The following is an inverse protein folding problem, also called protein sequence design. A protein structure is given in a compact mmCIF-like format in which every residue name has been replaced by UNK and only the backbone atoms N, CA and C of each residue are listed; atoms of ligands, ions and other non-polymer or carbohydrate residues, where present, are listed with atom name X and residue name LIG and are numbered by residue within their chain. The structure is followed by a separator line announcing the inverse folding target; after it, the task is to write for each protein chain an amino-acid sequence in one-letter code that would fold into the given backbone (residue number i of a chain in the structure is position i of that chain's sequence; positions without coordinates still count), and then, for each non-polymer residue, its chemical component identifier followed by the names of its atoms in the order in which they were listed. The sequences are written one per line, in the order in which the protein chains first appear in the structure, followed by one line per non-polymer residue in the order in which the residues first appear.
data_IF_260940723676
#
_entry.id   IF_260940723676
#
_cell.length_a   1.000
_cell.length_b   1.000
_cell.length_c   1.000
_cell.angle_alpha   90.00
_cell.angle_beta   90.00
_cell.angle_gamma   90.00
#
_symmetry.space_group_name_H-M   'P 1'
#
loop_
_entity.id
_entity.type
_entity.pdbx_description
1 polymer ?
#
# COMPACT_ATOMS: atom_id res chain seq x y z
N UNK A 1 -29.23 26.24 -10.22
CA UNK A 1 -28.10 26.31 -8.62
C UNK A 1 -26.96 26.53 -8.99
N UNK A 2 -25.96 27.23 -9.03
CA UNK A 2 -24.85 27.30 -9.12
C UNK A 2 -23.80 26.74 -8.25
N UNK A 3 -23.61 25.36 -7.92
CA UNK A 3 -22.96 25.41 -7.03
C UNK A 3 -21.46 25.65 -7.12
N UNK A 4 -21.02 26.78 -6.09
CA UNK A 4 -19.82 27.39 -6.47
C UNK A 4 -18.55 26.28 -6.01
N UNK A 5 -18.18 25.27 -7.20
CA UNK A 5 -17.31 23.85 -6.64
C UNK A 5 -15.91 24.34 -6.95
N UNK A 6 -15.63 25.16 -5.87
CA UNK A 6 -14.84 25.43 -5.59
C UNK A 6 -13.61 24.46 -4.59
N UNK A 7 -12.61 24.24 -5.17
CA UNK A 7 -11.61 23.08 -4.91
C UNK A 7 -10.47 23.87 -3.59
N UNK A 8 -10.85 22.94 -2.53
CA UNK A 8 -10.00 23.86 -1.65
C UNK A 8 -8.92 22.97 -0.95
N UNK A 9 -7.13 23.46 -0.96
CA UNK A 9 -6.35 22.66 -0.75
C UNK A 9 -6.26 23.32 0.89
N UNK A 10 -5.83 22.41 1.97
CA UNK A 10 -5.16 22.60 3.24
C UNK A 10 -3.68 21.96 3.76
N UNK A 11 -2.98 22.80 4.06
CA UNK A 11 -1.88 22.39 4.49
C UNK A 11 -1.56 22.30 5.98
N UNK A 12 -1.22 21.19 7.03
CA UNK A 12 -0.48 21.26 8.24
C UNK A 12 0.77 20.88 8.34
N UNK A 13 1.21 21.97 9.63
CA UNK A 13 2.45 21.84 9.36
C UNK A 13 2.48 21.64 10.99
N UNK A 14 3.32 20.20 12.01
CA UNK A 14 3.03 19.96 13.55
C UNK A 14 1.63 20.20 13.77
N UNK A 15 0.51 20.08 13.20
CA UNK A 15 -0.86 20.29 13.45
C UNK A 15 -1.12 22.37 13.44
N UNK A 16 -0.29 22.82 12.91
CA UNK A 16 -0.43 24.15 12.46
C UNK A 16 -1.11 24.19 11.16
N UNK A 17 -2.12 24.98 10.97
CA UNK A 17 -3.10 25.04 9.53
C UNK A 17 -1.86 26.36 9.29
N UNK A 18 -1.46 25.98 8.01
CA UNK A 18 -0.27 27.07 7.12
C UNK A 18 -1.02 27.25 5.97
N UNK A 19 -1.98 27.01 5.43
CA UNK A 19 -2.49 27.03 3.69
C UNK A 19 -2.17 28.49 3.53
N UNK A 20 -3.19 29.45 4.30
CA UNK A 20 -2.41 30.80 3.72
C UNK A 20 -1.01 31.94 3.67
N UNK A 21 -0.45 30.53 4.43
CA UNK A 21 1.17 31.07 4.28
C UNK A 21 2.05 30.49 3.44
N UNK A 22 1.50 29.80 3.18
CA UNK A 22 2.18 28.72 1.54
C UNK A 22 1.20 28.67 0.25
N UNK A 23 1.38 29.06 -0.39
CA UNK A 23 1.37 28.32 -2.04
C UNK A 23 1.50 27.23 -2.45
N UNK A 24 0.63 26.52 -2.25
CA UNK A 24 0.66 25.22 -3.04
C UNK A 24 0.67 25.03 -4.77
N UNK A 25 1.35 24.70 -5.13
CA UNK A 25 1.29 24.74 -6.35
C UNK A 25 1.61 23.63 -7.38
N UNK A 26 2.23 22.48 -6.68
CA UNK A 26 1.69 20.75 -6.78
C UNK A 26 1.57 20.00 -5.44
N UNK A 27 1.17 19.33 -5.43
CA UNK A 27 0.74 17.89 -4.77
C UNK A 27 0.75 16.61 -5.36
N UNK A 28 1.72 15.64 -5.25
CA UNK A 28 1.72 14.60 -5.81
C UNK A 28 1.55 13.26 -4.58
N UNK A 29 0.44 12.60 -4.75
CA UNK A 29 0.45 11.51 -3.52
C UNK A 29 0.43 10.45 -4.09
N UNK A 30 1.62 9.49 -3.62
CA UNK A 30 1.53 7.94 -3.67
C UNK A 30 0.88 6.81 -2.31
N UNK A 31 -0.12 6.63 -2.80
CA UNK A 31 -0.50 5.16 -1.97
C UNK A 31 -0.88 4.05 -2.64
N UNK A 32 -0.10 2.81 -1.80
CA UNK A 32 -0.28 1.38 -2.40
C UNK A 32 -0.31 0.81 -1.12
N UNK A 33 -1.03 -0.80 -1.78
CA UNK A 33 -0.82 -1.98 -0.70
C UNK A 33 0.31 -2.37 -0.72
N UNK A 34 1.11 -2.53 0.75
CA UNK A 34 2.50 -3.34 1.18
C UNK A 34 3.21 -2.28 0.60
N UNK A 35 3.12 -1.36 0.70
CA UNK A 35 3.92 0.27 0.54
C UNK A 35 3.48 1.58 1.60
N UNK A 36 4.89 2.16 1.89
CA UNK A 36 4.45 3.32 2.75
C UNK A 36 4.01 4.55 2.24
N UNK A 37 3.42 5.37 2.11
CA UNK A 37 2.75 6.32 1.69
C UNK A 37 3.63 7.11 1.71
N UNK A 38 3.65 8.24 0.30
CA UNK A 38 4.30 8.96 -0.40
C UNK A 38 4.10 10.47 -0.49
N UNK A 39 4.27 11.44 0.28
CA UNK A 39 3.69 12.86 -0.72
C UNK A 39 4.98 13.83 -1.64
N UNK A 40 4.75 13.93 -2.52
CA UNK A 40 5.59 15.07 -3.21
C UNK A 40 5.12 16.53 -3.00
N UNK A 41 4.98 17.70 -2.03
CA UNK A 41 4.37 18.84 -2.15
C UNK A 41 5.68 19.77 -2.66
N UNK A 42 5.05 20.66 -3.82
CA UNK A 42 6.18 21.88 -4.15
C UNK A 42 5.21 23.34 -4.00
N UNK A 43 5.73 24.17 -3.21
CA UNK A 43 5.42 25.27 -2.58
C UNK A 43 6.28 26.57 -3.53
N UNK A 44 5.52 27.59 -3.48
CA UNK A 44 6.16 28.93 -4.44
C UNK A 44 6.64 29.13 -3.25
N UNK A 45 7.96 29.65 -3.81
CA UNK A 45 8.79 30.76 -2.78
C UNK A 45 9.42 31.68 -3.52
N UNK A 46 8.59 32.94 -3.70
CA UNK A 46 8.69 33.76 -3.93
C UNK A 46 9.84 34.75 -3.70
N UNK A 47 10.62 35.77 -4.51
CA UNK A 47 11.63 36.24 -4.13
C UNK A 47 11.04 37.59 -3.40
N UNK A 48 10.74 37.87 -2.30
CA UNK A 48 10.75 39.28 -2.27
C UNK A 48 11.54 40.29 -1.93
N UNK A 49 11.82 41.55 -2.94
CA UNK A 49 12.61 42.15 -2.68
C UNK A 49 14.11 42.16 -2.54
N UNK A 50 15.07 42.37 -3.74
CA UNK A 50 16.55 42.13 -3.17
C UNK A 50 17.03 40.90 -2.88
N UNK A 51 17.05 39.72 -3.29
CA UNK A 51 18.03 38.62 -3.04
C UNK A 51 17.59 37.92 -1.95
N UNK A 52 16.53 38.04 -0.88
CA UNK A 52 16.25 37.51 -0.07
C UNK A 52 14.84 36.65 -0.69
N UNK A 53 15.34 35.21 -0.17
CA UNK A 53 14.43 33.86 -0.78
C UNK A 53 13.26 34.12 0.58
N UNK A 54 12.09 34.31 0.66
CA UNK A 54 11.22 34.26 1.43
C UNK A 54 10.75 32.66 1.82
N UNK A 55 11.78 32.01 1.90
CA UNK A 55 11.65 30.79 2.78
C UNK A 55 11.79 31.21 4.24
N UNK A 56 10.90 31.03 4.95
CA UNK A 56 10.77 31.26 6.14
C UNK A 56 12.43 30.39 6.86
N UNK A 57 13.04 31.32 7.89
CA UNK A 57 13.82 30.31 8.50
C UNK A 57 13.75 29.61 9.69
N UNK A 58 12.26 29.03 8.65
CA UNK A 58 11.86 28.58 10.32
C UNK A 58 11.74 27.12 9.69
N UNK A 59 12.29 26.68 11.02
CA UNK A 59 12.54 24.92 11.38
C UNK A 59 11.29 23.87 10.73
N UNK A 60 10.27 24.57 10.43
CA UNK A 60 8.91 24.16 10.19
C UNK A 60 8.81 23.52 9.18
N UNK A 61 10.04 23.13 8.17
CA UNK A 61 10.11 22.36 7.25
C UNK A 61 11.39 21.32 7.17
N UNK A 62 12.00 21.43 8.58
CA UNK A 62 12.92 20.02 8.58
C UNK A 62 12.53 18.87 8.34
N UNK A 63 13.41 18.25 7.99
CA UNK A 63 13.37 16.88 7.92
C UNK A 63 12.83 16.47 9.31
N UNK A 64 11.15 15.35 9.65
CA UNK A 64 10.81 15.05 10.96
C UNK A 64 10.01 15.87 11.42
N UNK A 65 9.52 16.96 10.77
CA UNK A 65 8.18 17.57 10.49
C UNK A 65 7.28 17.10 10.51
N UNK A 66 6.13 17.03 11.61
CA UNK A 66 4.97 16.66 11.02
C UNK A 66 3.80 17.10 9.84
N UNK A 67 3.39 16.20 8.74
CA UNK A 67 2.85 16.80 7.68
C UNK A 67 1.49 16.40 7.51
N UNK A 68 0.35 16.99 7.23
CA UNK A 68 -0.95 16.59 6.51
C UNK A 68 -1.27 17.58 5.56
N UNK A 69 -1.98 17.04 4.29
CA UNK A 69 -2.24 17.19 3.19
C UNK A 69 -3.81 17.02 3.09
N UNK A 70 -4.92 17.95 2.94
CA UNK A 70 -6.24 17.59 2.61
C UNK A 70 -6.20 18.33 1.35
N UNK A 71 -7.36 18.00 0.79
CA UNK A 71 -8.25 18.36 -0.70
C UNK A 71 -9.73 17.85 -0.83
N UNK A 72 -10.06 18.54 -1.49
CA UNK A 72 -11.80 18.13 -1.59
C UNK A 72 -12.51 19.75 -2.17
N UNK A 73 -13.65 19.44 -2.88
CA UNK A 73 -14.84 19.94 -2.76
C UNK A 73 -15.20 20.76 -1.37
N UNK A 74 -15.62 21.75 -1.67
CA UNK A 74 -15.63 22.66 -0.31
C UNK A 74 -16.63 22.17 0.98
N UNK A 75 -17.49 21.72 0.07
CA UNK A 75 -18.46 20.30 1.18
C UNK A 75 -17.62 19.32 1.41
N UNK A 76 -16.60 18.93 0.75
CA UNK A 76 -16.24 17.47 0.87
C UNK A 76 -14.96 16.82 1.21
N UNK A 77 -13.74 18.39 1.99
CA UNK A 77 -12.44 18.12 2.04
C UNK A 77 -11.68 17.17 2.67
N UNK A 78 -11.12 16.04 2.40
CA UNK A 78 -10.32 14.64 2.87
C UNK A 78 -9.10 15.17 3.11
N UNK A 79 -8.60 14.07 4.14
CA UNK A 79 -7.63 13.55 4.44
C UNK A 79 -6.78 12.81 3.31
N UNK A 80 -5.96 13.56 2.41
CA UNK A 80 -5.37 12.58 1.54
C UNK A 80 -3.97 12.45 2.12
N UNK A 81 -3.35 12.89 3.22
CA UNK A 81 -1.74 12.27 3.12
C UNK A 81 -1.16 12.80 4.60
N UNK A 82 -0.82 12.02 5.33
CA UNK A 82 -0.38 12.74 6.55
C UNK A 82 1.04 11.36 6.90
N UNK A 83 2.48 12.46 7.34
CA UNK A 83 3.12 11.40 7.36
C UNK A 83 4.10 12.54 7.89
N UNK A 84 5.60 12.34 7.29
CA UNK A 84 7.02 13.76 8.06
C UNK A 84 7.65 14.06 6.56
N UNK A 85 7.56 14.52 6.79
CA UNK A 85 8.98 15.48 5.80
C UNK A 85 10.32 14.76 6.32
N UNK A 86 10.67 14.00 4.65
CA UNK A 86 11.81 13.60 5.05
C UNK A 86 13.02 14.41 4.22
N UNK A 87 12.94 15.16 3.30
CA UNK A 87 13.85 15.74 2.26
C UNK A 87 13.20 17.00 1.95
N UNK A 88 13.49 18.47 2.00
CA UNK A 88 13.60 19.17 1.59
C UNK A 88 14.39 19.65 0.97
N UNK A 89 13.99 20.02 -0.30
CA UNK A 89 15.12 20.91 -1.62
C UNK A 89 14.06 22.18 -2.03
N UNK A 90 15.72 23.24 -2.42
CA UNK A 90 15.13 24.02 -3.68
C UNK A 90 15.24 24.37 -4.60
N UNK A 91 14.26 24.03 -5.53
CA UNK A 91 14.97 24.11 -7.18
C UNK A 91 14.35 25.41 -7.49
N UNK A 92 15.14 26.17 -7.98
CA UNK A 92 15.41 27.48 -9.48
C UNK A 92 15.47 27.01 -10.69
N UNK A 93 14.43 27.40 -11.40
CA UNK A 93 14.88 27.43 -12.85
C UNK A 93 14.66 28.60 -13.42
N UNK A 94 14.85 28.72 -14.97
CA UNK A 94 15.62 29.60 -15.99
C UNK A 94 14.24 30.57 -15.94
N UNK A 95 13.67 30.17 -15.68
CA UNK A 95 12.50 31.16 -15.70
C UNK A 95 11.92 31.73 -14.70
N UNK A 96 12.96 31.87 -13.60
CA UNK A 96 12.85 32.87 -12.47
C UNK A 96 11.96 32.29 -11.37
N UNK A 97 11.09 30.56 -11.71
CA UNK A 97 9.93 30.32 -10.74
C UNK A 97 11.11 29.34 -10.01
N UNK A 98 10.91 29.49 -8.21
CA UNK A 98 11.65 29.46 -7.62
C UNK A 98 10.34 28.57 -6.87
N UNK A 99 10.97 26.90 -6.48
CA UNK A 99 10.08 26.29 -5.55
C UNK A 99 10.74 25.64 -4.73
N UNK A 100 10.45 25.31 -3.36
CA UNK A 100 10.31 24.84 -2.43
C UNK A 100 9.98 23.43 -2.22
N UNK A 101 10.60 22.50 -2.27
CA UNK A 101 9.71 21.21 -2.66
C UNK A 101 10.50 20.02 -1.09
N UNK A 102 9.00 19.65 -0.87
CA UNK A 102 8.95 18.79 0.12
C UNK A 102 9.16 17.48 -0.20
N UNK A 103 9.68 16.40 0.52
CA UNK A 103 9.11 14.86 0.03
C UNK A 103 8.92 14.40 1.30
N UNK A 104 7.77 13.67 1.47
CA UNK A 104 7.44 13.38 2.57
C UNK A 104 7.27 11.65 2.69
N UNK A 105 7.07 11.43 3.73
CA UNK A 105 7.03 9.51 4.35
C UNK A 105 5.84 9.60 5.25
N UNK A 106 5.37 8.40 4.85
CA UNK A 106 3.89 8.25 5.86
C UNK A 106 4.64 7.48 7.42
N UNK A 107 3.92 7.68 8.22
CA UNK A 107 4.24 7.45 9.66
C UNK A 107 4.97 5.94 9.67
N UNK A 108 4.88 5.18 8.97
CA UNK A 108 5.71 3.60 9.16
C UNK A 108 7.00 3.33 8.64
N UNK A 109 7.84 4.78 7.68
CA UNK A 109 8.64 5.06 7.57
C UNK A 109 10.18 4.32 8.32
N UNK A 110 10.19 4.81 9.80
CA UNK A 110 11.06 4.28 10.52
C UNK A 110 10.90 2.76 10.45
N UNK A 111 10.01 2.30 10.84
CA UNK A 111 10.17 1.01 10.03
C UNK A 111 10.81 0.20 9.04
N UNK A 112 11.60 1.09 8.21
CA UNK A 112 12.31 0.70 6.91
C UNK A 112 14.02 0.81 7.94
N UNK A 113 14.42 1.51 8.44
CA UNK A 113 15.64 1.44 9.08
C UNK A 113 16.02 0.60 9.83
N UNK A 114 17.57 0.03 9.57
CA UNK A 114 18.27 -0.72 10.75
C UNK A 114 17.86 -2.10 10.00
N UNK A 115 18.29 -3.33 10.09
CA UNK A 115 18.57 -4.35 10.19
C UNK A 115 18.49 -4.71 11.63
N UNK A 116 17.61 -5.93 12.13
CA UNK A 116 17.12 -6.43 13.24
C UNK A 116 17.43 -7.75 13.57
N UNK A 117 17.70 -8.65 14.24
CA UNK A 117 17.73 -9.92 14.80
C UNK A 117 16.90 -10.18 16.32
N UNK A 118 15.50 -10.63 15.83
CA UNK A 118 14.48 -11.23 17.12
C UNK A 118 14.30 -12.90 16.66
N UNK A 119 13.71 -13.05 17.93
CA UNK A 119 13.42 -14.47 18.04
C UNK A 119 11.81 -14.03 18.63
N UNK A 120 10.96 -14.42 18.19
CA UNK A 120 9.58 -14.98 18.69
C UNK A 120 9.17 -16.26 19.30
N UNK A 121 9.05 -16.28 20.17
CA UNK A 121 8.74 -17.98 20.88
C UNK A 121 7.16 -17.52 20.99
N UNK A 122 6.73 -18.93 20.45
CA UNK A 122 5.10 -19.28 20.97
C UNK A 122 4.13 -18.25 20.36
N UNK A 123 4.19 -17.68 18.97
CA UNK A 123 3.71 -16.78 18.86
C UNK A 123 3.00 -16.47 17.79
N UNK A 124 2.06 -15.95 17.07
CA UNK A 124 1.04 -16.21 16.18
C UNK A 124 1.72 -15.00 15.08
N UNK A 125 1.79 -14.90 14.20
CA UNK A 125 2.10 -13.80 12.91
C UNK A 125 1.39 -12.29 13.12
N UNK A 126 0.10 -12.61 13.50
CA UNK A 126 -0.22 -10.90 13.94
C UNK A 126 -0.20 -10.67 15.25
N UNK A 127 0.04 -11.48 16.37
CA UNK A 127 0.27 -10.65 17.45
C UNK A 127 1.77 -9.93 17.47
N UNK A 128 2.96 -10.78 16.48
CA UNK A 128 4.06 -10.04 16.25
C UNK A 128 4.43 -9.05 15.30
N UNK A 129 3.51 -8.85 14.14
CA UNK A 129 3.21 -7.54 14.03
C UNK A 129 2.41 -6.63 14.21
N UNK A 130 1.63 -6.86 15.04
CA UNK A 130 1.11 -5.95 16.37
C UNK A 130 1.98 -4.40 17.25
N UNK A 131 2.92 -5.93 17.73
CA UNK A 131 3.91 -5.62 18.61
C UNK A 131 5.29 -4.63 17.76
N UNK A 132 5.32 -5.23 16.57
CA UNK A 132 6.55 -4.38 15.45
C UNK A 132 6.00 -3.18 15.44
N UNK A 133 4.82 -2.98 14.84
CA UNK A 133 4.45 -1.69 14.53
C UNK A 133 3.81 -0.60 15.84
N UNK A 134 3.37 -1.19 17.08
CA UNK A 134 3.32 -0.47 18.03
C UNK A 134 4.67 0.09 18.64
N UNK A 135 5.70 -0.60 18.21
CA UNK A 135 6.89 0.38 18.62
C UNK A 135 7.30 1.70 17.86
N UNK A 136 6.76 1.63 16.90
CA UNK A 136 6.86 2.75 16.40
C UNK A 136 5.26 3.66 16.55
N UNK A 137 5.16 3.66 17.44
CA UNK A 137 4.06 4.82 17.72
C UNK A 137 2.36 4.11 16.72
N UNK A 138 2.77 3.28 15.72
CA UNK A 138 1.67 3.25 15.06
C UNK A 138 0.50 2.41 15.47
N UNK A 139 -1.07 2.35 15.22
CA UNK A 139 -2.53 1.62 15.70
C UNK A 139 -2.77 0.66 14.59
N UNK A 140 -2.05 -0.73 14.83
CA UNK A 140 -2.62 -1.77 13.70
C UNK A 140 -3.17 -2.43 14.23
N UNK A 141 -4.65 -2.59 13.08
CA UNK A 141 -5.59 -3.41 13.21
C UNK A 141 -5.26 -4.59 12.38
N UNK A 142 -4.61 -5.52 12.43
CA UNK A 142 -4.52 -6.99 12.04
C UNK A 142 -5.29 -8.57 11.83
N UNK A 143 -5.93 -8.78 10.89
CA UNK A 143 -6.59 -10.10 11.07
C UNK A 143 -5.57 -11.04 11.60
N UNK A 144 -6.20 -12.03 12.38
CA UNK A 144 -6.14 -13.17 12.81
C UNK A 144 -5.14 -14.60 11.85
N UNK A 145 -4.02 -14.59 11.79
CA UNK A 145 -3.32 -15.58 11.28
C UNK A 145 -3.77 -17.32 12.14
N UNK A 146 -4.48 -16.89 13.41
CA UNK A 146 -4.82 -18.16 14.17
C UNK A 146 -3.58 -19.57 14.48
N UNK A 147 -2.17 -19.35 13.93
CA UNK A 147 -1.31 -20.57 13.73
C UNK A 147 -0.65 -19.92 14.83
N UNK A 148 0.10 -20.51 15.73
CA UNK A 148 0.52 -20.47 16.77
C UNK A 148 2.29 -20.88 16.06
N UNK A 149 3.34 -20.22 15.65
CA UNK A 149 4.78 -20.49 15.52
C UNK A 149 5.40 -20.60 16.73
N UNK A 150 6.09 -22.33 16.91
CA UNK A 150 6.62 -22.19 18.02
C UNK A 150 8.27 -21.37 18.00
N UNK A 151 8.93 -20.67 16.96
CA UNK A 151 10.27 -20.16 17.00
C UNK A 151 9.75 -19.56 15.44
N UNK A 152 9.34 -18.21 15.72
CA UNK A 152 9.19 -17.24 14.25
C UNK A 152 11.12 -16.54 14.83
N UNK A 153 11.52 -16.19 13.72
CA UNK A 153 12.75 -15.57 13.73
C UNK A 153 13.10 -14.44 12.62
N UNK A 154 12.98 -12.79 13.25
CA UNK A 154 13.43 -12.05 12.58
C UNK A 154 14.65 -12.12 12.38
N UNK A 155 15.69 -12.29 10.78
CA UNK A 155 17.20 -12.53 10.63
C UNK A 155 17.41 -11.68 10.17
N UNK A 156 17.57 -10.25 10.17
CA UNK A 156 19.09 -9.59 9.47
C UNK A 156 18.60 -8.61 8.29
N UNK A 157 17.18 -8.79 8.90
CA UNK A 157 16.38 -7.58 8.18
C UNK A 157 15.48 -6.39 8.87
N UNK A 158 14.66 -5.72 8.39
CA UNK A 158 13.60 -4.48 8.63
C UNK A 158 12.65 -5.18 9.53
N UNK A 159 12.29 -4.03 10.32
CA UNK A 159 11.06 -4.72 10.83
C UNK A 159 9.70 -4.47 9.74
N UNK A 160 9.91 -3.63 9.13
CA UNK A 160 8.95 -2.99 7.79
C UNK A 160 9.14 -4.51 6.65
N UNK A 161 9.77 -4.73 6.17
CA UNK A 161 10.10 -5.95 5.80
C UNK A 161 9.59 -7.17 5.85
N UNK A 162 10.20 -7.74 7.73
CA UNK A 162 9.78 -8.31 8.29
C UNK A 162 8.09 -8.39 8.31
N UNK A 163 7.23 -7.92 8.60
CA UNK A 163 6.00 -7.48 8.73
C UNK A 163 5.43 -7.85 6.98
N UNK A 164 6.25 -7.43 6.42
CA UNK A 164 5.48 -7.58 5.10
C UNK A 164 5.33 -8.91 4.56
N UNK A 165 6.84 -9.47 4.71
CA UNK A 165 7.10 -11.31 4.56
C UNK A 165 6.15 -11.94 5.30
N UNK A 166 6.40 -11.70 6.51
CA UNK A 166 4.46 -12.38 7.25
C UNK A 166 3.33 -12.06 7.02
N UNK A 167 2.95 -10.88 6.70
CA UNK A 167 1.72 -10.57 6.02
C UNK A 167 1.56 -11.48 4.82
N UNK A 168 2.44 -11.64 3.78
CA UNK A 168 2.13 -12.13 2.31
C UNK A 168 2.26 -13.43 2.57
N UNK A 169 2.52 -14.33 3.35
CA UNK A 169 3.12 -15.45 3.82
C UNK A 169 1.65 -15.94 4.50
N UNK A 170 0.60 -15.31 4.66
CA UNK A 170 -0.89 -15.40 5.40
C UNK A 170 -1.59 -14.88 4.22
N UNK A 171 -1.44 -14.41 3.15
CA UNK A 171 -2.29 -13.78 1.84
C UNK A 171 -2.88 -12.89 2.69
N UNK A 172 -2.12 -11.65 3.41
CA UNK A 172 -2.90 -10.38 3.70
C UNK A 172 -1.76 -9.34 2.80
N UNK A 173 -2.52 -8.11 2.97
CA UNK A 173 -2.08 -7.02 2.56
C UNK A 173 -1.31 -6.05 3.53
N UNK A 174 -0.94 -5.26 3.65
CA UNK A 174 -0.71 -3.88 4.46
C UNK A 174 -0.84 -2.73 3.84
N UNK A 175 -1.64 -1.88 4.38
CA UNK A 175 -2.69 -0.82 4.09
C UNK A 175 -1.81 0.31 5.22
N UNK A 176 -1.31 1.61 4.89
CA UNK A 176 -0.48 2.77 5.99
C UNK A 176 -1.88 3.93 5.49
N UNK A 177 -2.66 4.35 6.67
CA UNK A 177 -3.44 5.50 6.92
C UNK A 177 -2.80 6.73 7.67
N UNK A 178 -2.07 7.10 7.45
CA UNK A 178 -1.99 8.33 8.85
C UNK A 178 -0.68 7.57 9.95
N UNK A 179 -1.27 7.46 10.88
CA UNK A 179 -1.08 6.90 11.68
C UNK A 179 -1.51 5.05 12.36
N UNK A 180 -2.62 4.75 11.42
CA UNK A 180 -2.60 3.61 11.40
C UNK A 180 -2.39 2.02 10.53
N UNK A 181 -2.44 1.24 10.50
CA UNK A 181 -2.26 0.27 9.60
C UNK A 181 -3.19 -0.85 9.80
N UNK A 182 -3.78 -0.74 8.35
CA UNK A 182 -4.61 -2.39 8.21
C UNK A 182 -3.69 -3.25 7.76
N UNK A 183 -4.16 -4.44 8.41
CA UNK A 183 -3.54 -5.60 7.72
C UNK A 183 -4.71 -7.11 8.14
N UNK A 184 -4.83 -6.83 6.71
CA UNK A 184 -5.85 -7.70 6.53
C UNK A 184 -5.85 -8.15 5.05
N UNK A 185 -7.05 -9.48 4.85
CA UNK A 185 -7.15 -10.12 3.75
C UNK A 185 -7.60 -9.13 2.58
N UNK A 186 -6.69 -9.47 0.95
CA UNK A 186 -7.64 -8.59 -0.11
C UNK A 186 -9.26 -8.78 0.10
N UNK A 187 -10.08 -7.75 0.02
CA UNK A 187 -11.32 -7.57 0.18
C UNK A 187 -11.92 -8.00 -1.20
N UNK A 188 -12.01 -9.51 -1.47
CA UNK A 188 -13.11 -9.63 -2.97
C UNK A 188 -14.63 -9.75 -2.57
N UNK A 189 -15.20 -9.20 -1.81
CA UNK A 189 -16.63 -9.06 -1.96
C UNK A 189 -17.68 -7.88 -1.20
N UNK A 190 -16.68 -7.33 -0.78
CA UNK A 190 -17.22 -5.56 -0.72
C UNK A 190 -18.12 -5.20 -1.89
N UNK A 191 -18.76 -4.22 -1.76
CA UNK A 191 -19.45 -3.10 -2.40
C UNK A 191 -18.57 -1.96 -3.47
N UNK A 192 -18.71 -2.08 -4.48
CA UNK A 192 -17.51 -1.09 -5.05
C UNK A 192 -17.88 0.53 -4.28
N UNK A 193 -16.80 0.82 -3.74
CA UNK A 193 -16.53 2.79 -3.64
C UNK A 193 -16.92 3.24 -4.95
N UNK A 194 -17.29 3.11 -5.54
CA UNK A 194 -17.18 4.04 -7.09
C UNK A 194 -17.39 2.96 -8.42
N UNK A 195 -18.13 3.83 -9.20
CA UNK A 195 -18.70 3.09 -10.44
C UNK A 195 -17.87 3.56 -11.35
N UNK A 196 -17.32 3.70 -12.19
CA UNK A 196 -16.42 4.09 -13.71
C UNK A 196 -16.43 3.89 -14.99
N UNK A 197 -17.72 4.69 -15.59
CA UNK A 197 -18.53 4.42 -16.76
C UNK A 197 -17.33 5.08 -17.85
N UNK A 198 -17.15 4.38 -19.15
CA UNK A 198 -16.72 4.70 -20.31
C UNK A 198 -17.79 5.69 -20.97
N UNK A 199 -17.36 6.94 -21.12
CA UNK A 199 -17.96 8.03 -21.98
C UNK A 199 -18.40 9.19 -20.60
N UNK A 200 -18.38 8.91 -19.31
CA UNK A 200 -18.60 9.85 -18.25
C UNK A 200 -17.91 10.33 -17.42
N UNK A 201 -16.89 9.33 -16.63
CA UNK A 201 -15.99 9.92 -15.48
C UNK A 201 -14.67 9.32 -15.99
N UNK A 202 -14.76 7.77 -16.90
CA UNK A 202 -13.44 7.32 -16.99
C UNK A 202 -12.69 8.42 -17.92
N UNK A 203 -11.38 8.76 -17.49
CA UNK A 203 -10.34 9.68 -18.72
C UNK A 203 -9.43 9.00 -19.15
N UNK A 204 -8.86 7.74 -18.57
CA UNK A 204 -7.76 6.42 -19.36
C UNK A 204 -8.34 5.43 -18.79
N UNK A 205 -8.15 4.21 -19.87
CA UNK A 205 -7.75 3.13 -19.36
C UNK A 205 -6.56 2.07 -19.97
N UNK A 206 -5.89 1.65 -18.79
CA UNK A 206 -4.85 0.44 -19.70
C UNK A 206 -5.51 -0.58 -19.30
N UNK A 207 -5.79 -1.71 -19.92
CA UNK A 207 -5.89 -3.11 -18.81
C UNK A 207 -5.18 -4.57 -19.66
N UNK A 208 -4.59 -5.09 -19.05
CA UNK A 208 -4.61 -6.28 -19.38
C UNK A 208 -4.95 -7.74 -18.77
N UNK A 209 -5.38 -8.68 -19.37
CA UNK A 209 -5.37 -10.28 -18.47
C UNK A 209 -4.48 -11.02 -18.98
N UNK A 210 -3.32 -11.44 -18.12
CA UNK A 210 -2.14 -12.56 -18.03
C UNK A 210 -2.49 -13.86 -17.88
N UNK A 211 -1.95 -14.39 -18.55
CA UNK A 211 -2.29 -16.40 -18.08
C UNK A 211 -0.30 -16.47 -17.23
N UNK A 212 0.74 -15.89 -17.36
CA UNK A 212 1.64 -16.51 -17.12
C UNK A 212 1.74 -16.23 -15.81
N UNK A 213 0.95 -16.00 -14.45
CA UNK A 213 0.80 -16.74 -13.27
C UNK A 213 -0.01 -17.60 -13.30
N UNK A 214 -0.76 -17.99 -14.00
CA UNK A 214 -1.92 -18.52 -13.68
C UNK A 214 -1.90 -20.47 -14.01
N UNK A 215 -1.94 -21.07 -12.73
CA UNK A 215 -1.18 -22.31 -12.71
C UNK A 215 -2.42 -23.47 -12.32
N UNK A 216 -2.58 -24.79 -12.82
CA UNK A 216 -3.83 -25.68 -12.53
C UNK A 216 -3.85 -26.18 -10.98
N UNK A 217 -2.47 -25.96 -10.14
CA UNK A 217 -2.36 -25.78 -8.76
C UNK A 217 -0.76 -24.82 -8.08
N UNK A 218 -1.35 -24.93 -7.27
CA UNK A 218 -0.49 -24.30 -6.55
C UNK A 218 -0.26 -25.49 -5.14
N UNK A 219 0.83 -25.58 -4.81
CA UNK A 219 1.48 -26.63 -3.77
C UNK A 219 2.54 -26.02 -3.29
N UNK A 220 3.52 -26.34 -1.89
CA UNK A 220 4.03 -26.12 -1.10
C UNK A 220 4.78 -27.38 -0.57
N UNK A 221 5.99 -27.08 -0.40
CA UNK A 221 6.46 -28.61 0.48
C UNK A 221 7.83 -27.84 1.63
N UNK A 222 7.80 -28.44 2.27
CA UNK A 222 9.54 -28.30 3.04
C UNK A 222 9.70 -29.27 4.01
N UNK A 223 10.65 -29.58 4.54
CA UNK A 223 12.01 -30.43 4.65
C UNK A 223 11.46 -30.05 6.67
N UNK A 224 10.73 -31.64 7.11
CA UNK A 224 10.15 -31.64 8.39
C UNK A 224 12.01 -32.45 9.51
N UNK A 225 11.88 -31.74 10.41
CA UNK A 225 13.47 -32.00 11.30
C UNK A 225 13.08 -33.14 11.55
N UNK A 226 11.88 -32.62 12.52
CA UNK A 226 10.96 -33.77 13.41
C UNK A 226 11.19 -34.86 12.88
N UNK A 227 10.10 -35.07 11.92
CA UNK A 227 9.77 -36.53 11.62
C UNK A 227 10.42 -37.07 10.50
N UNK A 228 11.40 -36.08 9.87
CA UNK A 228 13.07 -36.82 8.47
C UNK A 228 12.20 -37.00 7.92
N UNK A 229 11.28 -36.34 7.07
CA UNK A 229 10.36 -36.19 6.18
C UNK A 229 9.85 -34.76 4.91
N UNK A 230 9.67 -34.96 3.94
CA UNK A 230 9.06 -33.54 3.23
C UNK A 230 7.73 -34.06 3.73
N UNK A 231 7.16 -32.76 3.93
CA UNK A 231 5.70 -31.96 4.28
C UNK A 231 5.27 -31.45 3.18
N UNK A 232 4.23 -32.01 2.48
CA UNK A 232 3.62 -31.29 1.27
C UNK A 232 2.14 -30.65 1.35
N UNK A 233 1.62 -29.31 1.09
CA UNK A 233 0.37 -28.81 1.01
C UNK A 233 0.18 -28.52 -0.31
N UNK A 234 -1.18 -28.69 -0.82
CA UNK A 234 -2.03 -27.98 -1.90
C UNK A 234 -2.91 -27.13 -1.35
N UNK A 235 -2.58 -25.99 -2.28
CA UNK A 235 -3.50 -24.70 -2.10
C UNK A 235 -5.30 -25.14 -2.21
N UNK A 236 -5.93 -24.52 -0.74
CA UNK A 236 -7.42 -24.79 -1.02
C UNK A 236 -8.04 -24.01 -1.92
N UNK A 237 -8.36 -23.38 -3.07
CA UNK A 237 -8.64 -22.96 -4.13
C UNK A 237 -9.35 -21.76 -3.78
N UNK A 238 -8.81 -20.04 -3.54
CA UNK A 238 -9.10 -19.03 -3.23
C UNK A 238 -10.59 -18.28 -3.64
N UNK A 239 -11.52 -17.89 -3.04
CA UNK A 239 -12.47 -16.93 -3.64
C UNK A 239 -11.62 -15.70 -4.46
N UNK A 240 -12.04 -15.48 -5.39
CA UNK A 240 -11.73 -14.09 -6.00
C UNK A 240 -13.15 -13.55 -6.27
N UNK A 241 -13.27 -12.22 -6.25
CA UNK A 241 -13.96 -11.57 -7.27
C UNK A 241 -13.69 -11.30 -8.72
N UNK A 242 -15.39 -11.63 -8.98
CA UNK A 242 -15.28 -11.78 -10.77
C UNK A 242 -14.89 -10.42 -10.98
N UNK A 243 -13.64 -10.55 -12.26
CA UNK A 243 -12.88 -9.53 -12.61
C UNK A 243 -13.01 -9.94 -14.32
N UNK A 244 -14.26 -9.66 -15.01
CA UNK A 244 -14.16 -10.00 -16.59
C UNK A 244 -15.08 -11.25 -16.44
N UNK A 245 -15.06 -11.85 -17.92
CA UNK A 245 -15.96 -13.29 -17.84
C UNK A 245 -14.84 -14.34 -17.86
N UNK A 246 -13.60 -14.09 -17.83
CA UNK A 246 -12.61 -15.32 -18.12
C UNK A 246 -12.37 -15.84 -16.55
N UNK A 247 -12.52 -16.95 -16.51
CA UNK A 247 -11.92 -17.18 -15.52
C UNK A 247 -10.70 -17.59 -14.87
N UNK A 248 -9.78 -17.16 -13.95
CA UNK A 248 -8.47 -17.72 -13.82
C UNK A 248 -8.04 -19.59 -14.45
N UNK A 249 -9.16 -20.51 -13.78
CA UNK A 249 -9.50 -21.84 -14.70
C UNK A 249 -9.01 -21.67 -16.12
N UNK A 250 -9.42 -21.15 -16.58
CA UNK A 250 -9.64 -20.64 -18.44
C UNK A 250 -7.89 -20.13 -18.69
N UNK A 251 -7.23 -19.64 -18.49
CA UNK A 251 -6.10 -19.06 -18.90
C UNK A 251 -5.39 -20.08 -18.01
N UNK A 252 -4.98 -21.08 -16.67
CA UNK A 252 -4.78 -22.21 -16.42
C UNK A 252 -3.79 -23.28 -17.55
N UNK A 253 -4.86 -23.19 -18.26
CA UNK A 253 -4.95 -24.39 -19.17
C UNK A 253 -3.47 -23.94 -20.43
N UNK A 254 -3.05 -22.44 -20.42
CA UNK A 254 -1.53 -22.30 -21.11
C UNK A 254 -0.73 -22.85 -20.47
N UNK A 255 -0.39 -22.99 -19.39
CA UNK A 255 0.80 -23.63 -18.98
C UNK A 255 0.32 -24.96 -18.38
N UNK A 256 -0.65 -25.48 -18.00
CA UNK A 256 -0.95 -26.58 -17.55
C UNK A 256 -0.58 -27.20 -16.80
N UNK A 257 0.40 -26.59 -15.59
CA UNK A 257 1.45 -27.15 -14.87
C UNK A 257 1.14 -26.73 -13.09
N UNK A 258 1.70 -27.17 -12.71
CA UNK A 258 1.78 -27.07 -11.07
C UNK A 258 2.59 -26.42 -10.29
N UNK A 259 2.33 -25.19 -9.91
CA UNK A 259 3.56 -24.48 -9.00
C UNK A 259 3.73 -25.09 -7.73
N UNK A 260 4.94 -25.27 -7.38
CA UNK A 260 5.75 -25.91 -6.60
C UNK A 260 6.59 -24.89 -5.77
N UNK A 261 6.68 -24.63 -4.17
CA UNK A 261 7.16 -23.46 -4.00
C UNK A 261 7.67 -24.96 -2.99
N UNK A 262 8.78 -24.09 -2.72
CA UNK A 262 9.72 -25.07 -1.80
C UNK A 262 10.30 -23.98 -0.79
N UNK A 263 10.78 -24.53 0.61
CA UNK A 263 11.16 -23.67 1.71
C UNK A 263 12.17 -24.49 2.50
N UNK A 264 13.28 -24.15 2.56
CA UNK A 264 14.18 -24.70 3.60
C UNK A 264 14.20 -24.31 5.08
N UNK A 265 12.96 -23.45 5.45
CA UNK A 265 12.74 -22.87 6.74
C UNK A 265 11.88 -23.97 7.82
N UNK A 266 12.21 -23.91 9.36
CA UNK A 266 11.37 -25.21 9.86
C UNK A 266 9.84 -24.41 9.66
N UNK A 267 9.07 -25.41 9.20
CA UNK A 267 7.90 -24.86 9.36
C UNK A 267 6.33 -25.79 9.28
N UNK A 268 5.92 -25.74 10.17
CA UNK A 268 4.52 -26.62 10.28
C UNK A 268 3.51 -26.97 9.35
N UNK A 269 2.85 -27.62 9.53
CA UNK A 269 1.84 -27.93 8.26
C UNK A 269 0.59 -27.27 7.78
N UNK A 270 0.27 -26.47 8.71
CA UNK A 270 -0.63 -25.45 9.02
C UNK A 270 -0.21 -24.19 8.29
N UNK A 271 1.08 -23.51 8.87
CA UNK A 271 1.96 -22.40 7.88
C UNK A 271 2.02 -23.12 6.94
N UNK A 272 3.04 -24.51 6.26
CA UNK A 272 2.73 -24.42 5.12
C UNK A 272 1.34 -24.68 4.09
N UNK A 273 0.39 -24.55 4.69
CA UNK A 273 -1.02 -24.77 4.05
C UNK A 273 -1.46 -23.51 3.66
N UNK A 274 -0.82 -21.96 4.99
CA UNK A 274 -1.23 -21.35 5.02
C UNK A 274 -0.49 -20.39 3.90
N UNK A 275 0.67 -20.69 3.49
CA UNK A 275 1.86 -20.22 2.55
C UNK A 275 1.46 -20.42 1.28
N UNK A 276 0.89 -22.20 0.80
CA UNK A 276 0.07 -22.40 -0.21
C UNK A 276 -0.95 -21.56 -0.78
N UNK A 277 -2.16 -21.43 0.03
CA UNK A 277 -2.91 -20.71 0.07
C UNK A 277 -2.89 -19.20 -0.41
N UNK A 278 -1.97 -19.11 -0.22
CA UNK A 278 -0.78 -17.15 0.17
C UNK A 278 -0.70 -16.99 -1.64
N UNK A 279 0.01 -17.79 -2.20
CA UNK A 279 0.84 -17.82 -3.07
C UNK A 279 -0.29 -18.15 -4.47
N UNK A 280 -1.62 -19.04 -3.82
CA UNK A 280 -2.49 -19.12 -5.01
C UNK A 280 -3.72 -17.97 -5.13
N UNK A 281 -3.46 -17.53 -3.97
CA UNK A 281 -4.29 -15.67 -4.03
C UNK A 281 -3.43 -15.24 -4.92
N UNK A 282 -2.05 -14.86 -4.60
CA UNK A 282 -1.49 -14.08 -5.53
C UNK A 282 -1.41 -13.89 -7.12
N UNK A 283 -1.31 -15.21 -7.36
CA UNK A 283 -1.49 -15.98 -8.72
C UNK A 283 -2.96 -15.44 -9.12
N UNK A 284 -4.23 -15.62 -8.63
CA UNK A 284 -5.32 -15.21 -9.29
C UNK A 284 -5.45 -13.79 -9.02
N UNK A 285 -4.58 -12.73 -7.86
CA UNK A 285 -4.62 -11.98 -8.47
C UNK A 285 -4.01 -11.10 -9.65
N UNK A 286 -3.02 -11.65 -9.59
CA UNK A 286 -2.48 -11.06 -10.70
C UNK A 286 -3.04 -10.95 -12.30
N UNK A 287 -4.17 -12.20 -12.69
CA UNK A 287 -4.85 -12.16 -13.82
C UNK A 287 -4.96 -11.43 -14.61
N UNK A 288 -5.25 -9.82 -13.62
CA UNK A 288 -6.00 -8.63 -14.30
C UNK A 288 -5.44 -7.60 -13.64
N UNK A 289 -4.67 -6.52 -14.71
CA UNK A 289 -3.52 -5.92 -13.83
C UNK A 289 -4.40 -4.70 -15.07
N UNK A 290 -4.05 -3.48 -14.48
CA UNK A 290 -4.45 -2.17 -15.60
C UNK A 290 -3.80 -0.92 -14.56
N UNK A 291 -4.52 0.21 -15.27
CA UNK A 291 -4.28 1.42 -15.03
C UNK A 291 -5.69 2.15 -15.41
N UNK A 292 -5.98 2.98 -14.47
CA UNK A 292 -7.46 3.83 -14.67
C UNK A 292 -6.95 5.27 -14.51
N UNK A 293 -7.07 6.35 -14.96
CA UNK A 293 -7.42 7.71 -14.69
C UNK A 293 -9.02 8.25 -14.90
N UNK A 294 -8.96 8.88 -13.60
CA UNK A 294 -10.11 9.66 -13.50
C UNK A 294 -9.94 10.78 -12.98
N UNK A 295 -10.73 11.49 -12.49
CA UNK A 295 -11.11 12.85 -11.49
C UNK A 295 -10.45 12.29 -10.36
N UNK A 296 -9.98 13.32 -9.63
CA UNK A 296 -9.82 13.33 -7.95
C UNK A 296 -11.46 12.60 -7.04
N UNK A 297 -10.93 11.44 -6.72
CA UNK A 297 -11.71 11.35 -5.69
C UNK A 297 -11.17 10.46 -4.55
N UNK A 298 -11.55 10.97 -3.22
CA UNK A 298 -10.90 10.71 -1.87
C UNK A 298 -11.34 9.17 -1.21
N UNK A 299 -12.52 8.63 -1.69
CA UNK A 299 -12.78 7.89 -1.39
C UNK A 299 -12.14 6.41 -2.38
N UNK A 300 -11.50 6.47 -2.86
CA UNK A 300 -10.07 5.74 -3.44
C UNK A 300 -8.98 5.40 -2.77
N UNK A 301 -8.92 4.22 -2.14
CA UNK A 301 -7.89 4.08 -1.56
C UNK A 301 -7.68 3.03 -1.84
N UNK A 302 -5.96 2.10 -0.98
CA UNK A 302 -5.65 1.21 -1.64
C UNK A 302 -6.43 -0.30 -1.20
N UNK A 303 -6.63 -1.21 -1.34
CA UNK A 303 -7.52 -2.00 -1.35
C UNK A 303 -9.10 -1.73 -1.34
N UNK A 304 -8.99 -0.63 -2.10
CA UNK A 304 -11.01 -0.69 -2.31
C UNK A 304 -11.30 -1.36 -4.05
N UNK A 305 -12.98 -1.58 -3.43
CA UNK A 305 -13.08 -2.32 -5.30
C UNK A 305 -13.27 -1.24 -6.07
N UNK A 306 -13.93 -1.35 -6.94
CA UNK A 306 -14.25 -0.03 -8.11
C UNK A 306 -15.09 -0.80 -9.10
N UNK A 307 -15.54 -0.72 -9.92
CA UNK A 307 -16.52 -0.96 -10.62
C UNK A 307 -16.19 -0.36 -12.28
N UNK A 308 -16.15 -1.06 -12.83
CA UNK A 308 -15.83 -0.44 -14.48
C UNK A 308 -17.12 -0.80 -15.58
N UNK A 309 -17.68 -0.11 -15.77
CA UNK A 309 -18.41 -0.37 -16.93
C UNK A 309 -18.61 0.39 -18.18
N UNK A 310 -19.32 0.18 -19.32
CA UNK A 310 -19.39 0.42 -20.47
C UNK A 310 -17.94 0.06 -21.45
N UNK A 311 -17.10 -0.83 -20.35
CA UNK A 311 -15.89 -1.45 -21.40
C UNK A 311 -16.42 -2.46 -21.99
N UNK A 312 -15.91 -3.52 -23.03
CA UNK A 312 -15.92 -4.76 -23.71
C UNK A 312 -15.82 -6.01 -22.50
N UNK A 313 -16.95 -6.78 -22.70
CA UNK A 313 -16.99 -7.44 -21.88
C UNK A 313 -15.51 -8.49 -21.31
N UNK A 314 -14.49 -8.79 -22.13
CA UNK A 314 -13.69 -9.42 -22.14
C UNK A 314 -12.30 -8.49 -21.59
#
# INVERSE_FOLDING_TARGET
MNMDNSFIIKLFLNGKDVTEQYSVINAKIYRACNKIDKATISISADIIDNSQFEIPDNKIFNPGTELKFQAGPTDKVSTLFEGCVTTHQLKINSEQQTLFVLECRGFAYPATFGRKNNVYENSKDDTVIKKILGQYGLSAKVDSTGIEIPQLVQYYCTDWDFVLTRAQNNGLVVITDGKQVKVCKPNVSASPVLTITYGDNLIAFDGSISASEQYTDTKACAWDVSRQQIIKATASKPSLNAQGDIAAKDLSGLANEVMLYQTNAPIGDASLHAWADAQDLWSGLARFQGSITIYGNASIIPGCIIKLEGLSKH
#
